data_IF_797649075179
#
_entry.id   IF_797649075179
#
_cell.length_a   1.000
_cell.length_b   1.000
_cell.length_c   1.000
_cell.angle_alpha   90.00
_cell.angle_beta   90.00
_cell.angle_gamma   90.00
#
_symmetry.space_group_name_H-M   'P 1'
#
loop_
_entity.id
_entity.type
_entity.pdbx_description
1 polymer ?
#
# COMPACT_ATOMS: atom_id res chain seq x y z
N UNK A 1 6.11 -8.21 49.17
CA UNK A 1 4.45 -8.04 48.87
C UNK A 1 4.61 -9.01 47.45
N UNK A 2 4.10 -10.16 47.53
CA UNK A 2 3.78 -11.40 46.56
C UNK A 2 2.42 -10.85 46.04
N UNK A 3 1.72 -10.45 44.80
CA UNK A 3 0.49 -10.18 44.38
C UNK A 3 0.65 -11.41 43.45
N UNK A 4 -1.06 -11.20 43.19
CA UNK A 4 -1.54 -12.20 41.97
C UNK A 4 -1.48 -12.11 40.76
N UNK A 5 -0.98 -13.00 39.73
CA UNK A 5 -1.16 -12.68 38.25
C UNK A 5 -2.86 -11.59 37.89
N UNK A 6 -3.55 -12.38 38.36
CA UNK A 6 -4.87 -11.19 38.31
C UNK A 6 -4.46 -10.28 38.66
N UNK A 7 -4.20 -10.15 39.68
CA UNK A 7 -4.21 -8.34 40.72
C UNK A 7 -3.44 -7.76 39.89
N UNK A 8 -2.49 -8.34 39.53
CA UNK A 8 -1.39 -7.38 38.65
C UNK A 8 -2.01 -6.97 37.07
N UNK A 9 -2.38 -8.00 36.93
CA UNK A 9 -3.37 -7.58 35.08
C UNK A 9 -3.97 -6.83 35.21
N UNK A 10 -4.66 -6.86 36.42
CA UNK A 10 -6.10 -5.42 36.28
C UNK A 10 -5.27 -4.31 36.66
N UNK A 11 -4.52 -4.24 37.39
CA UNK A 11 -3.92 -3.22 37.93
C UNK A 11 -3.09 -2.22 36.51
N UNK A 12 -2.37 -3.21 35.79
CA UNK A 12 -1.22 -2.82 34.81
C UNK A 12 -2.69 -2.01 33.56
N UNK A 13 -4.02 -3.18 33.73
CA UNK A 13 -4.83 -2.51 32.21
C UNK A 13 -5.72 -1.35 33.01
N UNK A 14 -6.53 -1.44 34.08
CA UNK A 14 -6.96 -0.40 34.33
C UNK A 14 -6.99 0.73 35.61
N UNK A 15 -5.70 0.40 36.18
CA UNK A 15 -4.74 1.46 36.90
C UNK A 15 -3.47 2.52 36.14
N UNK A 16 -2.79 1.27 35.65
CA UNK A 16 -1.25 1.92 34.66
C UNK A 16 -2.14 2.12 33.57
N UNK A 17 -2.98 1.71 32.73
CA UNK A 17 -3.49 2.24 31.35
C UNK A 17 -2.82 1.29 30.32
N UNK A 18 -1.76 0.10 31.22
CA UNK A 18 -0.78 -0.34 29.93
C UNK A 18 -2.03 -0.93 28.86
N UNK A 19 -1.59 -0.77 27.64
CA UNK A 19 -2.31 -1.11 26.50
C UNK A 19 -1.43 -2.57 26.28
N UNK A 20 -2.89 -3.74 25.81
CA UNK A 20 -2.58 -4.76 25.22
C UNK A 20 -2.20 -5.03 23.97
N UNK A 21 -1.13 -4.97 23.86
CA UNK A 21 -0.60 -5.09 22.42
C UNK A 21 -0.12 -6.43 22.15
N UNK A 22 -0.95 -7.01 20.98
CA UNK A 22 -0.05 -8.06 20.27
C UNK A 22 1.18 -7.66 19.75
N UNK A 23 2.55 -8.67 20.34
CA UNK A 23 3.91 -8.49 19.95
C UNK A 23 4.18 -8.62 18.33
N UNK A 24 4.23 -8.17 18.05
CA UNK A 24 4.75 -8.01 16.12
C UNK A 24 5.79 -8.93 15.89
N UNK A 25 6.20 -9.69 14.89
CA UNK A 25 7.26 -10.44 14.42
C UNK A 25 8.15 -9.48 13.43
N UNK A 26 9.35 -9.40 14.27
CA UNK A 26 10.44 -8.85 13.89
C UNK A 26 11.11 -9.58 11.96
N UNK A 27 10.86 -9.18 11.29
CA UNK A 27 11.64 -9.80 10.11
C UNK A 27 13.75 -9.77 10.46
N UNK A 28 14.23 -10.51 10.38
CA UNK A 28 15.12 -10.75 10.80
C UNK A 28 16.05 -10.08 10.02
N UNK A 29 15.74 -9.89 8.68
CA UNK A 29 16.09 -9.68 7.50
C UNK A 29 15.71 -8.18 6.91
N UNK A 30 14.97 -7.33 7.98
CA UNK A 30 14.42 -6.29 7.23
C UNK A 30 15.65 -5.64 8.15
N UNK A 31 16.36 -4.57 7.19
CA UNK A 31 17.61 -3.35 8.13
C UNK A 31 16.98 -2.61 9.01
N UNK A 32 17.92 -2.31 9.93
CA UNK A 32 17.55 -2.03 11.67
C UNK A 32 17.28 -0.45 10.78
N UNK A 33 17.57 0.24 9.76
CA UNK A 33 17.50 1.57 9.43
C UNK A 33 16.55 1.88 8.01
N UNK A 34 15.99 0.85 7.48
CA UNK A 34 14.67 0.38 6.41
C UNK A 34 14.07 1.67 5.84
N UNK A 35 14.04 2.56 7.38
CA UNK A 35 13.32 3.75 6.71
C UNK A 35 14.24 5.39 6.51
N UNK A 36 15.61 5.08 6.67
CA UNK A 36 16.56 6.17 6.49
C UNK A 36 16.83 5.80 4.80
N UNK A 37 17.49 4.10 4.50
CA UNK A 37 17.33 4.02 3.34
C UNK A 37 16.49 4.29 2.27
N UNK A 38 15.60 4.07 3.22
CA UNK A 38 14.01 4.91 2.06
C UNK A 38 14.26 6.31 1.27
N UNK A 39 14.42 7.08 2.79
CA UNK A 39 14.62 8.75 2.59
C UNK A 39 16.00 8.88 1.70
N UNK A 40 16.82 8.48 1.76
CA UNK A 40 18.23 8.58 0.91
C UNK A 40 18.06 8.44 -0.54
N UNK A 41 17.04 7.01 -0.62
CA UNK A 41 16.63 6.83 -2.02
C UNK A 41 15.78 8.11 -2.33
N UNK A 42 15.15 8.45 -2.13
CA UNK A 42 13.87 9.02 -2.24
C UNK A 42 14.78 10.37 -2.40
N UNK A 43 15.33 10.93 -1.54
CA UNK A 43 15.64 12.47 -1.97
C UNK A 43 16.81 12.12 -2.99
N UNK A 44 17.46 11.48 -3.85
CA UNK A 44 18.04 11.30 -4.91
C UNK A 44 17.06 11.13 -6.35
N UNK A 45 15.71 11.43 -5.98
CA UNK A 45 14.88 10.93 -7.13
C UNK A 45 13.96 11.99 -7.30
N UNK A 46 13.07 12.28 -6.11
CA UNK A 46 12.08 13.26 -6.16
C UNK A 46 13.04 14.79 -6.29
N UNK A 47 12.38 15.39 -7.45
CA UNK A 47 12.49 16.84 -8.44
C UNK A 47 11.92 17.04 -8.83
N UNK A 48 11.88 18.32 -8.68
CA UNK A 48 10.68 19.36 -9.57
C UNK A 48 9.87 18.32 -10.89
N UNK A 49 8.79 18.30 -11.07
CA UNK A 49 8.01 17.98 -12.05
C UNK A 49 8.14 16.13 -12.31
N UNK A 50 8.36 15.51 -11.12
CA UNK A 50 8.92 13.88 -11.33
C UNK A 50 7.54 13.76 -10.49
N UNK A 51 6.80 12.68 -11.03
CA UNK A 51 5.74 11.80 -10.46
C UNK A 51 6.01 10.55 -9.42
N UNK A 52 5.81 10.61 -8.54
CA UNK A 52 6.33 9.16 -7.73
C UNK A 52 4.65 8.46 -7.39
N UNK A 53 5.02 7.24 -7.62
CA UNK A 53 4.04 6.28 -7.22
C UNK A 53 4.44 4.98 -6.41
N UNK A 54 3.44 4.65 -5.57
CA UNK A 54 3.64 3.26 -4.93
C UNK A 54 3.12 2.14 -5.12
N UNK A 55 3.24 1.27 -5.97
CA UNK A 55 2.51 0.15 -6.38
C UNK A 55 3.39 -1.76 -5.47
N UNK A 56 1.84 -1.98 -5.68
CA UNK A 56 2.25 -3.36 -5.18
C UNK A 56 1.14 -4.46 -6.01
N UNK A 57 1.25 -5.59 -5.60
CA UNK A 57 0.35 -6.63 -5.99
C UNK A 57 -0.41 -7.15 -5.26
N UNK A 58 -1.55 -7.32 -5.17
CA UNK A 58 -2.41 -8.02 -4.15
C UNK A 58 -3.45 -9.11 -4.96
N UNK A 59 -3.36 -10.44 -4.45
CA UNK A 59 -3.99 -11.48 -4.33
C UNK A 59 -5.76 -11.41 -4.02
N UNK A 60 -6.61 -11.12 -4.14
CA UNK A 60 -8.15 -11.18 -3.81
C UNK A 60 -9.01 -12.10 -3.89
N UNK A 61 -9.27 -12.66 -3.18
CA UNK A 61 -10.10 -13.74 -3.00
C UNK A 61 -11.35 -13.95 -2.56
N UNK A 62 -11.90 -14.32 -3.56
CA UNK A 62 -13.45 -14.35 -2.64
C UNK A 62 -13.52 -15.42 -2.03
N UNK A 63 -12.84 -15.36 -0.92
CA UNK A 63 -13.08 -16.31 0.41
C UNK A 63 -13.32 -15.66 1.66
N UNK A 64 -14.60 -15.41 2.48
CA UNK A 64 -14.74 -14.98 3.69
C UNK A 64 -13.34 -14.98 4.23
N UNK A 65 -12.76 -14.41 5.24
CA UNK A 65 -12.12 -14.28 6.32
C UNK A 65 -12.75 -15.19 7.26
N UNK A 66 -12.44 -16.16 7.82
CA UNK A 66 -12.47 -17.05 8.46
C UNK A 66 -14.20 -16.98 9.18
N UNK A 67 -14.57 -17.50 8.35
CA UNK A 67 -16.48 -18.13 8.66
C UNK A 67 -16.42 -19.25 9.72
N UNK A 68 -16.94 -18.85 10.79
CA UNK A 68 -17.38 -19.80 11.93
C UNK A 68 -19.18 -20.38 11.15
N UNK A 69 -19.09 -21.60 10.89
CA UNK A 69 -19.93 -21.92 9.82
C UNK A 69 -20.29 -23.67 11.56
N UNK A 70 -21.46 -23.49 11.89
CA UNK A 70 -21.94 -24.23 12.26
C UNK A 70 -21.81 -26.03 11.24
N UNK A 71 -21.27 -26.94 11.57
CA UNK A 71 -21.16 -27.77 10.22
C UNK A 71 -20.91 -29.11 10.82
N UNK A 72 -21.74 -30.44 10.50
CA UNK A 72 -21.33 -31.63 11.29
C UNK A 72 -20.28 -32.61 10.23
N UNK A 73 -19.85 -31.84 9.46
CA UNK A 73 -18.67 -31.83 8.55
C UNK A 73 -18.18 -31.39 8.03
N UNK A 74 -16.50 -31.13 7.34
CA UNK A 74 -15.86 -30.42 6.35
C UNK A 74 -16.42 -30.29 5.06
N UNK A 75 -16.83 -28.87 5.15
CA UNK A 75 -16.80 -28.56 3.76
C UNK A 75 -15.62 -27.79 2.91
N UNK A 76 -15.07 -28.65 1.93
CA UNK A 76 -14.54 -27.66 0.83
C UNK A 76 -15.09 -27.05 0.27
N UNK A 77 -14.32 -25.83 0.19
CA UNK A 77 -14.92 -25.11 -1.18
C UNK A 77 -13.83 -24.39 -1.75
N UNK A 78 -14.20 -24.29 -3.04
CA UNK A 78 -12.90 -23.39 -3.72
C UNK A 78 -13.59 -21.98 -4.07
N UNK A 79 -12.78 -21.09 -3.90
CA UNK A 79 -13.21 -19.61 -3.81
C UNK A 79 -12.51 -19.27 -5.08
N UNK A 80 -13.00 -18.42 -5.92
CA UNK A 80 -12.45 -17.49 -7.07
C UNK A 80 -11.19 -16.58 -6.27
N UNK A 81 -10.03 -16.57 -6.73
CA UNK A 81 -9.22 -15.41 -6.67
C UNK A 81 -8.76 -14.58 -8.04
N UNK A 82 -8.62 -13.31 -8.09
CA UNK A 82 -8.01 -13.02 -8.91
C UNK A 82 -6.64 -11.88 -8.50
N UNK A 83 -6.22 -11.65 -8.90
CA UNK A 83 -4.82 -10.89 -8.62
C UNK A 83 -4.86 -9.04 -9.52
N UNK A 84 -4.59 -8.15 -8.40
CA UNK A 84 -4.59 -6.74 -8.92
C UNK A 84 -3.01 -6.05 -8.35
N UNK A 85 -2.97 -5.75 -9.74
CA UNK A 85 -1.67 -4.64 -9.59
C UNK A 85 -2.66 -3.25 -10.11
N UNK A 86 -1.58 -2.46 -8.96
CA UNK A 86 -1.97 -0.92 -8.39
C UNK A 86 -1.23 -0.12 -8.31
N UNK A 87 -0.76 0.85 -8.36
CA UNK A 87 -0.01 1.81 -8.02
C UNK A 87 -1.34 3.19 -7.58
N UNK A 88 -0.49 4.06 -6.75
CA UNK A 88 -1.17 5.19 -6.01
C UNK A 88 -0.09 6.16 -6.21
N UNK A 89 -0.59 7.45 -6.34
CA UNK A 89 0.20 8.42 -6.58
C UNK A 89 0.63 8.76 -4.89
N UNK A 90 2.05 9.55 -4.61
CA UNK A 90 2.61 10.21 -3.37
C UNK A 90 1.75 11.92 -3.58
N UNK A 91 1.84 12.02 -5.14
CA UNK A 91 1.43 13.53 -5.58
C UNK A 91 1.58 13.66 -7.11
N UNK A 92 0.67 14.14 -7.52
CA UNK A 92 0.89 15.07 -8.88
C UNK A 92 0.56 13.78 -9.94
N UNK A 93 0.03 12.65 -9.78
CA UNK A 93 -0.51 11.66 -10.71
C UNK A 93 -1.61 11.19 -10.67
N UNK A 94 -1.86 10.34 -11.76
CA UNK A 94 -3.23 9.60 -11.56
C UNK A 94 -3.07 8.38 -11.14
N UNK A 95 -4.02 7.35 -10.21
CA UNK A 95 -3.27 5.73 -9.81
C UNK A 95 -4.23 5.49 -11.28
N UNK A 96 -3.41 4.36 -10.93
CA UNK A 96 -3.62 2.92 -12.57
C UNK A 96 -3.89 1.69 -11.29
N UNK A 97 -4.95 0.96 -11.75
CA UNK A 97 -5.45 -0.58 -11.37
C UNK A 97 -5.23 -1.10 -12.59
N UNK A 98 -4.89 -2.67 -12.71
CA UNK A 98 -5.32 -3.21 -13.29
C UNK A 98 -5.63 -4.61 -12.92
N UNK A 99 -6.58 -5.83 -13.22
CA UNK A 99 -6.56 -7.03 -12.50
C UNK A 99 -6.41 -7.95 -13.96
N UNK A 100 -6.06 -9.28 -13.30
CA UNK A 100 -6.09 -10.23 -13.69
C UNK A 100 -6.24 -11.51 -13.37
N UNK A 101 -6.64 -12.61 -13.93
CA UNK A 101 -7.08 -13.64 -13.50
C UNK A 101 -5.79 -14.71 -13.69
N UNK A 102 -4.50 -14.51 -14.28
CA UNK A 102 -3.07 -15.47 -14.57
C UNK A 102 -2.21 -15.12 -13.08
N UNK A 103 -1.32 -15.83 -12.94
CA UNK A 103 -0.17 -15.95 -12.26
C UNK A 103 0.17 -14.00 -12.53
N UNK A 104 1.09 -13.29 -11.90
CA UNK A 104 1.15 -12.02 -12.19
C UNK A 104 3.63 -12.78 -12.40
N UNK A 105 4.04 -11.84 -13.59
CA UNK A 105 5.01 -12.19 -14.36
C UNK A 105 5.71 -11.08 -14.32
N UNK A 106 6.94 -10.87 -15.53
CA UNK A 106 7.45 -10.31 -15.93
C UNK A 106 6.70 -9.34 -16.85
N UNK A 107 5.89 -10.48 -17.65
CA UNK A 107 4.86 -9.77 -18.92
C UNK A 107 4.07 -9.28 -18.75
N UNK A 108 3.57 -9.67 -17.42
CA UNK A 108 1.83 -9.12 -16.88
C UNK A 108 2.71 -8.04 -16.36
N UNK A 109 3.58 -7.32 -15.77
CA UNK A 109 3.74 -5.98 -14.84
C UNK A 109 4.31 -5.17 -15.95
N UNK A 110 5.09 -6.35 -16.76
CA UNK A 110 5.39 -4.99 -18.32
C UNK A 110 4.07 -4.08 -19.12
N UNK A 111 3.27 -5.19 -19.05
CA UNK A 111 1.52 -4.49 -19.82
C UNK A 111 1.28 -3.33 -18.59
N UNK A 112 1.42 -3.49 -16.71
CA UNK A 112 1.17 -2.68 -16.25
C UNK A 112 1.90 -1.62 -16.18
N UNK A 113 2.85 -1.47 -16.75
CA UNK A 113 3.59 0.13 -16.93
C UNK A 113 3.19 0.72 -17.87
N UNK A 114 3.08 -0.06 -19.04
CA UNK A 114 2.37 0.23 -19.97
C UNK A 114 1.17 1.49 -20.20
N UNK A 115 0.24 1.05 -19.27
CA UNK A 115 -1.28 0.99 -18.23
C UNK A 115 -0.73 2.47 -17.59
N UNK A 116 0.26 2.66 -16.96
CA UNK A 116 0.55 3.28 -16.13
C UNK A 116 1.05 4.59 -16.83
N UNK A 117 1.68 4.38 -17.95
CA UNK A 117 2.58 5.64 -18.81
C UNK A 117 1.33 6.23 -19.83
N UNK A 118 0.27 5.58 -19.84
CA UNK A 118 -1.20 6.33 -20.64
C UNK A 118 -1.71 6.81 -19.57
N UNK A 119 -1.83 6.51 -18.87
CA UNK A 119 -2.62 7.90 -17.22
C UNK A 119 -1.52 9.01 -17.10
N UNK A 120 -0.51 8.71 -17.28
CA UNK A 120 0.58 9.68 -17.06
C UNK A 120 1.47 10.45 -17.84
N UNK A 121 1.85 11.68 -17.91
CA UNK A 121 2.77 12.28 -18.86
C UNK A 121 4.06 12.25 -17.80
N UNK A 122 4.83 12.27 -18.37
CA UNK A 122 6.48 13.16 -17.09
C UNK A 122 7.20 12.11 -16.96
N UNK A 123 8.17 12.49 -15.86
CA UNK A 123 8.79 11.07 -15.96
C UNK A 123 8.33 10.96 -14.35
N UNK A 124 8.37 9.43 -14.45
CA UNK A 124 7.86 8.94 -13.42
C UNK A 124 8.85 7.90 -12.89
N UNK A 125 8.39 8.10 -11.20
CA UNK A 125 9.19 7.32 -10.48
C UNK A 125 8.08 6.24 -9.65
N UNK A 126 8.38 4.65 -9.75
CA UNK A 126 7.38 4.08 -9.30
C UNK A 126 8.19 2.80 -8.38
N UNK A 127 7.64 3.10 -7.25
CA UNK A 127 8.15 2.60 -5.56
C UNK A 127 7.70 1.48 -5.76
N UNK A 128 8.51 -0.03 -5.53
CA UNK A 128 8.07 -0.73 -5.93
C UNK A 128 8.58 -2.14 -4.68
N UNK A 129 7.66 -3.63 -4.39
CA UNK A 129 8.62 -4.74 -3.73
C UNK A 129 9.70 -4.92 -3.89
N UNK A 130 10.76 -5.91 -3.47
CA UNK A 130 11.80 -6.87 -4.27
C UNK A 130 11.68 -8.42 -4.88
N UNK A 131 10.43 -8.34 -5.37
CA UNK A 131 9.65 -9.65 -6.33
C UNK A 131 10.28 -9.88 -7.06
N UNK A 132 11.35 -11.17 -7.11
CA UNK A 132 12.27 -11.53 -8.82
C UNK A 132 12.07 -10.86 -10.01
N UNK A 133 10.32 -10.86 -10.11
CA UNK A 133 10.18 -10.91 -11.64
C UNK A 133 10.29 -9.58 -11.95
N UNK A 134 10.30 -8.52 -11.21
CA UNK A 134 10.25 -6.83 -11.53
C UNK A 134 11.80 -6.72 -11.82
N UNK A 135 12.67 -7.46 -10.79
CA UNK A 135 14.33 -7.27 -11.62
C UNK A 135 14.70 -7.94 -12.72
N UNK A 136 13.52 -8.37 -13.47
CA UNK A 136 13.97 -8.97 -14.86
C UNK A 136 14.02 -7.71 -15.93
N UNK A 137 15.55 -8.27 -16.79
CA UNK A 137 16.11 -7.55 -17.60
C UNK A 137 15.04 -6.88 -18.87
N UNK A 138 14.20 -7.70 -19.21
CA UNK A 138 12.74 -7.27 -19.95
C UNK A 138 12.00 -6.10 -18.92
N UNK A 139 11.64 -6.30 -17.69
CA UNK A 139 10.90 -5.09 -17.21
C UNK A 139 11.93 -3.94 -17.22
N UNK A 140 13.31 -3.74 -16.97
CA UNK A 140 13.93 -2.84 -16.85
C UNK A 140 14.01 -2.00 -18.39
N UNK A 141 14.19 -2.97 -19.34
CA UNK A 141 14.22 -2.53 -20.94
C UNK A 141 12.56 -1.83 -20.87
N UNK A 142 11.80 -2.36 -20.39
CA UNK A 142 10.06 -1.63 -20.57
C UNK A 142 10.09 -0.35 -20.14
N UNK A 143 10.78 -0.41 -18.37
CA UNK A 143 10.77 0.97 -17.33
C UNK A 143 11.38 1.65 -18.42
N UNK A 144 12.87 1.35 -18.85
CA UNK A 144 13.35 2.79 -19.11
C UNK A 144 13.07 3.64 -20.78
N UNK A 145 12.45 2.54 -21.24
CA UNK A 145 11.92 3.13 -22.52
C UNK A 145 10.43 3.98 -22.20
N UNK A 146 9.75 3.80 -21.31
CA UNK A 146 8.63 4.75 -20.62
C UNK A 146 8.73 5.58 -19.79
N UNK A 147 10.23 6.11 -19.59
CA UNK A 147 10.76 7.09 -18.96
C UNK A 147 10.08 6.63 -17.72
N UNK A 148 10.00 5.46 -17.12
CA UNK A 148 9.90 5.42 -15.75
C UNK A 148 10.85 4.70 -15.19
N UNK A 149 11.40 5.28 -13.82
CA UNK A 149 12.61 5.26 -12.43
C UNK A 149 12.18 4.03 -12.09
N UNK A 150 12.15 2.92 -11.95
CA UNK A 150 12.00 1.82 -10.60
C UNK A 150 12.88 1.48 -9.86
N UNK A 151 12.28 2.43 -8.32
CA UNK A 151 12.79 2.50 -7.16
C UNK A 151 12.13 1.40 -6.46
N UNK A 152 13.10 0.52 -5.85
CA UNK A 152 12.82 -0.85 -4.91
C UNK A 152 13.09 -0.38 -3.27
N UNK A 153 11.89 -0.95 -2.88
CA UNK A 153 12.00 -0.75 -1.22
C UNK A 153 13.01 -1.40 -0.44
N UNK A 154 13.14 -0.85 0.52
CA UNK A 154 13.78 -1.75 1.88
C UNK A 154 13.76 -3.13 2.12
N UNK A 155 14.26 -4.31 1.75
CA UNK A 155 13.82 -5.59 2.10
C UNK A 155 13.44 -5.64 3.03
N UNK A 156 12.15 -6.82 2.93
CA UNK A 156 10.93 -7.09 3.65
C UNK A 156 10.46 -5.71 4.83
N UNK A 157 10.28 -4.72 4.12
CA UNK A 157 9.60 -3.41 4.50
C UNK A 157 8.05 -3.04 3.97
N UNK A 158 7.26 -4.16 3.96
CA UNK A 158 5.80 -3.66 3.37
C UNK A 158 4.80 -2.50 4.09
N UNK A 159 5.50 -2.40 5.65
CA UNK A 159 4.93 -1.01 5.95
C UNK A 159 5.74 0.18 5.73
N UNK A 160 6.78 0.18 4.66
CA UNK A 160 6.85 1.40 3.98
C UNK A 160 6.20 0.95 2.56
N UNK A 161 5.50 0.41 2.22
CA UNK A 161 4.22 0.50 1.28
C UNK A 161 3.34 1.43 1.48
N UNK A 162 2.75 2.40 0.67
CA UNK A 162 1.80 3.45 0.94
C UNK A 162 0.42 2.43 0.84
N UNK A 163 0.50 1.88 -0.34
CA UNK A 163 -0.66 0.96 -1.03
C UNK A 163 -1.09 0.39 -0.10
N UNK A 164 -0.35 -0.49 1.20
CA UNK A 164 -0.85 -1.69 1.84
C UNK A 164 -1.80 -0.83 2.58
N UNK A 165 -1.95 0.21 2.93
CA UNK A 165 -3.26 0.60 3.73
C UNK A 165 -4.56 0.76 2.43
N UNK A 166 -4.58 0.56 1.39
CA UNK A 166 -5.89 0.75 0.71
C UNK A 166 -6.31 -0.52 0.17
N UNK A 167 -4.74 -1.70 0.15
CA UNK A 167 -5.13 -3.22 0.24
C UNK A 167 -6.00 -3.57 1.98
N UNK A 168 -5.67 -2.61 2.54
CA UNK A 168 -6.38 -3.32 3.54
C UNK A 168 -8.03 -2.65 3.69
N UNK A 169 -8.44 -1.75 3.43
CA UNK A 169 -9.40 -1.67 3.05
C UNK A 169 -9.88 -2.21 1.95
N UNK A 170 -9.73 -2.36 0.86
CA UNK A 170 -10.31 -2.84 -0.07
C UNK A 170 -10.64 -4.42 0.04
N UNK A 171 -9.33 -5.44 0.57
CA UNK A 171 -9.63 -6.57 0.86
C UNK A 171 -11.30 -6.71 1.95
N UNK A 172 -10.96 -5.46 2.98
CA UNK A 172 -12.28 -5.56 4.24
C UNK A 172 -13.59 -5.06 3.15
N UNK A 173 -13.44 -4.45 2.60
CA UNK A 173 -14.69 -4.42 1.55
C UNK A 173 -15.38 -5.57 0.64
N UNK A 174 -14.04 -6.23 0.02
CA UNK A 174 -14.44 -7.34 -0.69
C UNK A 174 -14.94 -8.30 0.01
N UNK A 175 -14.03 -8.52 1.43
CA UNK A 175 -14.69 -9.56 2.70
C UNK A 175 -15.99 -9.30 2.84
N UNK A 176 -16.88 -8.15 2.81
CA UNK A 176 -18.38 -7.69 3.23
C UNK A 176 -18.97 -8.58 2.11
N UNK A 177 -18.62 -8.12 0.60
CA UNK A 177 -19.45 -8.94 -0.07
C UNK A 177 -19.62 -9.83 -0.42
N UNK A 178 -18.20 -10.75 -0.49
CA UNK A 178 -18.20 -12.02 -0.61
C UNK A 178 -18.92 -12.85 -0.71
N UNK A 179 -20.22 -12.81 -0.96
CA UNK A 179 -21.33 -13.33 -1.19
C UNK A 179 -21.99 -13.53 -3.04
N UNK A 180 -21.25 -12.09 -3.05
CA UNK A 180 -21.90 -11.49 -4.78
C UNK A 180 -20.70 -11.64 -5.35
N UNK A 181 -21.62 -11.85 -6.87
CA UNK A 181 -20.54 -11.80 -7.88
C UNK A 181 -19.97 -10.18 -8.50
N UNK A 182 -21.05 -9.21 -7.80
CA UNK A 182 -20.65 -7.96 -7.68
C UNK A 182 -19.50 -7.54 -7.26
N UNK A 183 -18.76 -7.88 -6.40
CA UNK A 183 -17.49 -7.86 -5.61
C UNK A 183 -16.67 -7.60 -6.15
N UNK A 184 -16.43 -8.54 -7.27
CA UNK A 184 -15.31 -8.55 -8.43
C UNK A 184 -15.49 -7.48 -9.10
N UNK A 185 -17.17 -7.19 -10.16
CA UNK A 185 -17.16 -6.19 -10.88
C UNK A 185 -17.03 -4.63 -10.18
N UNK A 186 -16.81 -4.54 -9.09
CA UNK A 186 -16.92 -3.14 -8.66
C UNK A 186 -15.38 -2.59 -7.97
N UNK A 187 -15.01 -3.88 -7.77
CA UNK A 187 -13.69 -3.72 -7.73
C UNK A 187 -12.91 -2.71 -7.61
N UNK A 188 -12.85 -2.34 -9.34
CA UNK A 188 -11.72 -1.11 -10.21
C UNK A 188 -12.57 -0.07 -9.44
N UNK A 189 -13.88 0.21 -9.37
CA UNK A 189 -14.37 1.45 -8.95
C UNK A 189 -13.88 1.82 -7.33
N UNK A 190 -13.90 0.66 -6.28
CA UNK A 190 -14.18 0.89 -5.22
C UNK A 190 -12.43 0.87 -4.72
N UNK A 191 -11.62 0.89 -5.41
CA UNK A 191 -10.36 0.88 -5.48
C UNK A 191 -10.06 2.76 -5.70
N UNK A 192 -10.92 3.44 -6.67
CA UNK A 192 -10.43 4.63 -6.78
C UNK A 192 -11.27 5.30 -5.80
N UNK A 193 -12.32 4.93 -5.72
CA UNK A 193 -13.24 5.74 -4.77
C UNK A 193 -12.21 5.61 -3.28
N UNK A 194 -11.86 4.53 -2.36
CA UNK A 194 -10.36 4.65 -1.70
C UNK A 194 -9.35 5.69 -1.79
N UNK A 195 -8.32 5.72 -2.83
CA UNK A 195 -8.00 6.66 -3.13
C UNK A 195 -8.20 7.73 -3.23
N UNK A 196 -9.44 8.26 -3.65
CA UNK A 196 -10.33 9.36 -3.75
C UNK A 196 -10.22 10.00 -2.15
N UNK A 197 -10.83 9.21 -1.48
CA UNK A 197 -10.90 10.03 -0.39
C UNK A 197 -9.56 10.68 0.51
N UNK A 198 -8.57 9.75 0.00
CA UNK A 198 -7.17 11.11 0.30
C UNK A 198 -6.49 10.63 1.80
N UNK A 199 -7.58 10.07 2.35
CA UNK A 199 -6.97 9.65 3.64
C UNK A 199 -5.68 8.97 4.02
N UNK A 200 -4.72 8.42 2.74
CA UNK A 200 -3.74 7.63 2.99
C UNK A 200 -2.33 8.26 2.61
N UNK A 201 -2.57 9.20 1.89
CA UNK A 201 -1.65 10.51 1.37
C UNK A 201 -1.10 11.11 2.42
N UNK A 202 -1.91 11.31 3.59
CA UNK A 202 -1.72 12.30 4.91
C UNK A 202 -0.81 11.98 5.86
N UNK A 203 -0.78 10.39 6.02
CA UNK A 203 0.06 9.84 6.76
C UNK A 203 1.96 10.16 6.57
N UNK A 204 1.47 9.66 4.96
CA UNK A 204 2.86 9.77 4.18
C UNK A 204 3.45 11.37 4.52
N UNK A 205 2.81 12.34 3.80
CA UNK A 205 3.47 13.76 3.90
C UNK A 205 3.96 13.73 4.81
N UNK A 206 2.91 13.80 5.93
CA UNK A 206 4.06 13.97 7.45
C UNK A 206 5.21 12.88 7.88
N UNK A 207 4.96 12.09 7.55
CA UNK A 207 5.92 11.27 7.86
C UNK A 207 7.41 11.58 7.21
N UNK A 208 7.74 11.81 5.69
CA UNK A 208 8.31 11.97 4.73
C UNK A 208 8.81 13.32 4.38
N UNK A 209 7.90 14.30 5.64
CA UNK A 209 8.09 15.98 4.88
C UNK A 209 9.85 16.69 4.48
N UNK A 210 10.30 15.86 5.91
CA UNK A 210 11.90 16.56 5.05
C UNK A 210 12.41 15.79 3.61
N UNK A 211 12.18 15.13 2.96
CA UNK A 211 12.61 14.52 1.97
C UNK A 211 11.87 15.11 0.67
N UNK A 212 10.61 15.46 1.36
CA UNK A 212 8.98 16.37 0.27
C UNK A 212 9.50 17.77 -0.09
N UNK A 213 9.58 18.22 1.05
CA UNK A 213 10.34 19.90 1.44
C UNK A 213 11.46 20.47 0.42
N UNK A 214 12.53 19.31 0.24
CA UNK A 214 13.80 19.37 -0.49
C UNK A 214 13.37 19.57 -2.00
N UNK A 215 12.55 18.85 -2.35
CA UNK A 215 12.42 18.05 -3.64
C UNK A 215 10.85 18.83 -4.09
N UNK A 216 10.53 19.69 -3.91
CA UNK A 216 8.77 19.95 -4.55
C UNK A 216 9.24 21.18 -4.11
N UNK A 217 8.18 22.61 -4.99
CA UNK A 217 8.24 23.39 -4.65
C UNK A 217 7.47 23.61 -3.55
N UNK A 218 7.97 24.63 -2.34
CA UNK A 218 6.98 24.91 -1.11
C UNK A 218 6.07 25.39 -1.32
N UNK A 219 5.44 26.01 -2.58
CA UNK A 219 4.11 26.43 -2.49
C UNK A 219 2.86 25.15 -2.97
N UNK A 220 2.94 24.44 -3.64
CA UNK A 220 3.11 23.15 -4.14
C UNK A 220 2.79 22.29 -2.49
N UNK A 221 3.55 22.31 -2.09
CA UNK A 221 3.89 21.36 -1.14
C UNK A 221 2.95 22.04 0.52
N UNK A 222 3.12 23.11 0.21
CA UNK A 222 2.21 24.04 1.26
C UNK A 222 0.42 23.36 0.36
N UNK A 223 0.15 24.24 -0.41
CA UNK A 223 -1.22 23.42 -0.69
C UNK A 223 -1.74 22.06 -0.51
N UNK A 224 -0.99 21.03 -0.71
CA UNK A 224 -1.43 19.20 -0.20
C UNK A 224 -1.28 19.39 1.28
N UNK A 225 -0.16 20.04 1.83
CA UNK A 225 -0.52 20.00 3.09
C UNK A 225 -1.34 20.78 3.92
N UNK A 226 -1.68 21.80 3.71
CA UNK A 226 -3.06 22.87 3.50
C UNK A 226 -4.52 22.10 3.60
N UNK A 227 -4.31 21.49 2.16
CA UNK A 227 -5.27 20.66 1.29
C UNK A 227 -5.63 19.42 2.52
N UNK A 228 -4.66 18.66 3.00
CA UNK A 228 -4.78 17.69 3.92
C UNK A 228 -5.18 18.38 5.37
N UNK A 229 -4.43 19.63 5.77
CA UNK A 229 -4.83 19.58 7.61
C UNK A 229 -6.53 20.21 7.45
N UNK A 230 -7.00 21.00 6.03
CA UNK A 230 -8.12 20.98 6.19
C UNK A 230 -9.36 20.08 6.02
N UNK A 231 -9.33 18.88 5.00
CA UNK A 231 -9.70 17.78 5.21
C UNK A 231 -9.67 17.19 6.10
N UNK A 232 -8.50 17.15 7.31
CA UNK A 232 -8.51 16.14 8.58
C UNK A 232 -9.45 17.22 9.43
N UNK A 233 -9.53 18.36 9.37
CA UNK A 233 -10.28 18.85 10.32
C UNK A 233 -12.15 19.31 9.99
N UNK A 234 -12.28 18.93 9.04
CA UNK A 234 -13.69 18.35 8.62
C UNK A 234 -14.39 16.84 8.79
N UNK A 235 -13.06 16.34 9.42
CA UNK A 235 -13.63 14.55 9.61
C UNK A 235 -13.54 14.28 10.74
N UNK A 236 -13.32 15.67 11.95
CA UNK A 236 -13.15 15.21 13.68
C UNK A 236 -14.74 15.85 13.69
#
# INVERSE_FOLDING_TARGET
>A
MKISYVTAWRIARKRLKIPYIKPYKIDKKRPIDADNILRERLRGVIKKGVKVFFMDECGIRHDPSRVRRLGLYIVKADYPSVNVLACIPLFDGKPCFMLTYSNVDSRVFANFLYLLRVGNSGNIVLILDNAKFHKNAYVFSVASRLSITLLFLPPYSPDLNLIELVWKDLKRWANTYYHSCYALEFIEDEFYYLVSKGNYTGYWIKKFHDVLEEGISMGKFFSYLIYYLLTSFISQ
#
